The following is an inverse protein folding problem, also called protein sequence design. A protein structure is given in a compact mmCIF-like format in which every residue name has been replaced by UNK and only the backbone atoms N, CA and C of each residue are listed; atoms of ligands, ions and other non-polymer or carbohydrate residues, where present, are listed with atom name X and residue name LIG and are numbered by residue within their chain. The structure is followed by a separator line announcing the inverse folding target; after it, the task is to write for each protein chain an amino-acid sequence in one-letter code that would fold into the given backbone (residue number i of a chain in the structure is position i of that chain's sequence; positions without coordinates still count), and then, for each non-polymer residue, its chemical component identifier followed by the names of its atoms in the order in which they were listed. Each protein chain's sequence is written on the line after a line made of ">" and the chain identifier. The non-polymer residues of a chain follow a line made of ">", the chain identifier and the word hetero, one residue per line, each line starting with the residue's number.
data_IF_878347724557
#
_entry.id   IF_878347724557
#
_cell.length_a   1.000
_cell.length_b   1.000
_cell.length_c   1.000
_cell.angle_alpha   90.00
_cell.angle_beta   90.00
_cell.angle_gamma   90.00
#
_symmetry.space_group_name_H-M   'P 1'
#
loop_
_entity.id
_entity.type
_entity.pdbx_description
1 polymer ?
#
# COMPACT_ATOMS: atom_id res chain seq x y z
N UNK A 1 3.83 -5.71 -31.36
CA UNK A 1 3.39 -5.65 -29.87
C UNK A 1 3.02 -4.53 -29.07
N UNK A 2 2.04 -5.19 -29.01
CA UNK A 2 1.09 -3.62 -28.04
C UNK A 2 2.54 -3.29 -27.26
N UNK A 3 1.45 -1.74 -26.74
CA UNK A 3 2.01 -0.95 -25.03
C UNK A 3 2.07 -2.48 -24.02
N UNK A 4 3.31 -2.58 -23.14
CA UNK A 4 2.92 -3.04 -21.66
C UNK A 4 2.49 -2.00 -21.03
N UNK A 5 1.86 -2.57 -19.88
CA UNK A 5 0.79 -1.86 -19.22
C UNK A 5 0.92 -2.85 -17.99
N UNK A 6 1.29 -2.42 -16.84
CA UNK A 6 0.75 -3.38 -15.71
C UNK A 6 -0.75 -2.94 -14.93
N UNK A 7 -1.27 -3.59 -14.26
CA UNK A 7 -2.60 -3.40 -13.73
C UNK A 7 -2.38 -4.01 -12.05
N UNK A 8 -2.65 -3.43 -11.33
CA UNK A 8 -2.66 -3.18 -9.63
C UNK A 8 -4.15 -3.42 -9.38
N UNK A 9 -4.12 -4.54 -9.15
CA UNK A 9 -6.00 -4.57 -8.23
C UNK A 9 -5.92 -4.84 -6.90
N UNK A 10 -4.86 -3.89 -6.79
CA UNK A 10 -4.95 -4.28 -4.48
C UNK A 10 -5.69 -3.18 -4.72
N UNK A 11 -5.83 -2.11 -4.71
CA UNK A 11 -6.72 -0.64 -4.52
C UNK A 11 -8.13 -1.00 -4.51
N UNK A 12 -8.74 -0.43 -3.55
CA UNK A 12 -10.32 -0.24 -3.50
C UNK A 12 -10.75 1.41 -3.44
N UNK A 13 -12.06 1.60 -3.56
CA UNK A 13 -12.91 2.46 -3.68
C UNK A 13 -12.34 3.73 -2.20
N UNK A 14 -12.05 3.85 -1.06
CA UNK A 14 -11.16 4.25 -0.26
C UNK A 14 -9.92 4.61 -0.37
N UNK A 15 -9.36 4.48 -1.64
CA UNK A 15 -8.11 4.76 -1.58
C UNK A 15 -7.70 5.88 -2.14
N UNK A 16 -6.78 6.92 -1.55
CA UNK A 16 -5.91 8.29 -2.23
C UNK A 16 -5.55 7.64 -3.49
N UNK A 17 -6.15 7.56 -4.82
CA UNK A 17 -5.60 7.12 -6.03
C UNK A 17 -4.19 8.24 -6.19
N UNK A 18 -3.99 9.52 -5.44
CA UNK A 18 -2.18 9.83 -5.77
C UNK A 18 -1.55 9.81 -4.96
N UNK A 19 -1.40 9.12 -3.73
CA UNK A 19 -0.70 8.31 -2.64
C UNK A 19 -0.63 7.05 -3.58
N UNK A 20 -1.69 5.88 -4.16
CA UNK A 20 -1.89 4.69 -4.44
C UNK A 20 -0.46 5.00 -5.49
N UNK A 21 -0.96 5.77 -6.39
CA UNK A 21 0.15 6.12 -7.51
C UNK A 21 1.53 6.15 -7.41
N UNK A 22 1.86 7.26 -6.31
CA UNK A 22 3.19 7.72 -5.95
C UNK A 22 3.57 6.72 -5.13
N UNK A 23 2.88 5.59 -4.45
CA UNK A 23 3.57 4.26 -3.49
C UNK A 23 4.34 3.64 -4.63
N UNK A 24 3.23 3.51 -5.63
CA UNK A 24 3.98 2.28 -6.99
C UNK A 24 4.73 2.82 -7.79
N UNK A 25 4.75 3.97 -8.11
CA UNK A 25 5.89 4.64 -8.89
C UNK A 25 7.57 4.55 -7.79
N UNK A 26 7.51 4.75 -6.41
CA UNK A 26 8.35 5.02 -5.64
C UNK A 26 9.05 3.19 -5.54
N UNK A 27 7.90 1.99 -5.31
CA UNK A 27 8.25 1.10 -5.49
C UNK A 27 9.30 0.76 -6.68
N UNK A 28 8.46 0.82 -7.89
CA UNK A 28 9.69 1.23 -9.39
C UNK A 28 10.84 2.17 -9.35
N UNK A 29 11.02 2.97 -9.03
CA UNK A 29 12.23 3.72 -8.69
C UNK A 29 13.05 2.66 -7.65
N UNK A 30 12.82 2.66 -6.56
CA UNK A 30 13.52 1.95 -5.62
C UNK A 30 13.71 0.25 -6.34
N UNK A 31 13.41 -0.12 -6.67
CA UNK A 31 13.23 -1.66 -7.76
C UNK A 31 14.23 -1.33 -8.58
N UNK A 32 14.33 -0.19 -9.74
CA UNK A 32 15.52 -0.20 -10.51
C UNK A 32 16.87 0.35 -10.06
N UNK A 33 17.17 1.00 -8.58
CA UNK A 33 17.90 1.76 -8.05
C UNK A 33 18.95 0.60 -7.48
N UNK A 34 18.15 -0.57 -7.25
CA UNK A 34 18.46 -1.33 -6.48
C UNK A 34 18.47 -2.96 -7.25
N UNK A 35 18.20 -2.43 -8.48
CA UNK A 35 18.52 -3.64 -9.73
C UNK A 35 18.15 -4.99 -9.14
N UNK A 36 16.97 -4.76 -8.67
CA UNK A 36 16.03 -5.90 -8.30
C UNK A 36 15.24 -6.99 -9.46
N UNK A 37 15.52 -8.03 -9.01
CA UNK A 37 15.64 -9.41 -9.96
C UNK A 37 13.94 -9.10 -10.38
N UNK A 38 13.60 -9.51 -11.54
CA UNK A 38 11.83 -9.34 -12.01
C UNK A 38 12.00 -10.97 -11.85
N UNK A 39 11.33 -11.93 -10.85
CA UNK A 39 11.16 -13.12 -10.64
C UNK A 39 9.70 -13.69 -11.43
N UNK A 40 8.59 -12.58 -11.15
CA UNK A 40 7.29 -13.16 -12.03
C UNK A 40 7.45 -13.12 -13.48
N UNK A 41 7.25 -14.18 -13.87
CA UNK A 41 6.35 -14.23 -15.11
C UNK A 41 5.22 -13.33 -15.76
N UNK A 42 5.14 -12.87 -16.93
CA UNK A 42 3.66 -12.44 -17.37
C UNK A 42 2.83 -13.58 -17.20
N UNK A 43 1.58 -13.08 -16.39
CA UNK A 43 0.37 -14.62 -16.21
C UNK A 43 -0.41 -14.68 -17.18
N UNK A 44 0.19 -13.58 -18.75
CA UNK A 44 -0.85 -14.54 -19.27
C UNK A 44 -0.37 -15.44 -20.06
N UNK A 45 0.78 -15.86 -19.40
CA UNK A 45 1.21 -17.62 -20.39
C UNK A 45 0.21 -18.44 -18.94
N UNK A 46 -0.50 -19.19 -19.38
CA UNK A 46 -1.23 -19.97 -18.75
C UNK A 46 -0.84 -21.37 -18.02
N UNK A 47 0.45 -21.52 -17.56
CA UNK A 47 1.00 -22.35 -16.75
C UNK A 47 1.21 -21.85 -15.53
N UNK A 48 0.37 -22.41 -14.27
CA UNK A 48 0.57 -22.45 -12.64
C UNK A 48 1.37 -21.46 -12.51
N UNK A 49 0.97 -20.26 -11.46
CA UNK A 49 1.58 -20.20 -10.50
C UNK A 49 2.26 -20.58 -9.45
N UNK A 50 3.74 -20.62 -9.53
CA UNK A 50 4.83 -21.99 -9.24
C UNK A 50 5.50 -21.19 -7.99
N UNK A 51 5.29 -20.01 -8.03
CA UNK A 51 6.28 -18.91 -7.02
C UNK A 51 5.65 -19.23 -5.48
N UNK A 52 6.14 -19.13 -4.57
CA UNK A 52 5.20 -18.36 -3.15
C UNK A 52 5.61 -17.40 -3.38
N UNK A 53 4.66 -16.26 -3.27
CA UNK A 53 4.55 -15.28 -3.35
C UNK A 53 4.44 -14.76 -2.07
N UNK A 54 4.98 -13.43 -1.63
CA UNK A 54 4.49 -13.19 -0.51
C UNK A 54 2.93 -12.75 -0.27
N UNK A 55 2.55 -12.98 1.16
CA UNK A 55 1.21 -13.04 1.05
C UNK A 55 1.21 -10.86 1.34
N UNK A 56 -0.02 -10.94 0.69
CA UNK A 56 -0.17 -9.13 1.71
C UNK A 56 -0.58 -9.40 3.06
N UNK A 57 -0.32 -8.24 3.49
CA UNK A 57 -0.87 -8.04 5.08
C UNK A 57 -2.54 -7.97 5.28
N UNK A 58 -2.51 -8.86 6.38
CA UNK A 58 -4.07 -9.63 6.35
C UNK A 58 -4.83 -8.79 6.48
N UNK A 59 -4.43 -7.50 7.76
CA UNK A 59 -5.22 -6.12 8.13
C UNK A 59 -4.33 -5.57 8.46
N UNK A 60 -4.84 -3.80 8.58
CA UNK A 60 -4.40 -2.41 8.73
C UNK A 60 -3.21 -2.33 9.58
N UNK A 61 -3.28 -3.37 10.51
CA UNK A 61 -2.10 -3.39 11.38
C UNK A 61 -0.72 -3.78 10.80
N UNK A 62 -0.44 -4.98 10.47
CA UNK A 62 0.16 -5.29 9.81
C UNK A 62 1.12 -4.44 8.52
N UNK A 63 -0.24 -3.90 7.82
CA UNK A 63 -0.25 -3.08 6.27
C UNK A 63 0.91 -1.80 7.01
N UNK A 64 0.08 -1.11 8.16
CA UNK A 64 1.40 0.41 8.90
C UNK A 64 2.31 -0.40 9.23
N UNK A 65 2.36 -1.46 10.14
CA UNK A 65 3.68 -2.09 10.18
C UNK A 65 4.60 -2.59 8.98
N UNK A 66 4.20 -2.81 8.14
CA UNK A 66 5.24 -2.71 6.54
C UNK A 66 5.90 -1.59 6.31
N UNK A 67 4.19 -0.66 6.27
CA UNK A 67 4.83 0.57 5.80
C UNK A 67 5.80 1.18 6.82
N UNK A 68 6.26 0.96 7.93
CA UNK A 68 6.89 1.78 8.42
C UNK A 68 8.33 1.25 8.65
N UNK A 69 8.68 0.09 7.97
CA UNK A 69 9.98 -0.69 8.32
C UNK A 69 10.43 0.31 6.44
N UNK A 70 9.89 0.38 5.62
CA UNK A 70 10.15 1.27 4.20
C UNK A 70 9.94 2.69 4.17
N UNK A 71 9.37 3.44 5.09
CA UNK A 71 8.67 4.72 5.17
C UNK A 71 9.84 5.89 4.47
N UNK A 72 11.06 5.39 5.32
CA UNK A 72 12.17 6.50 4.97
C UNK A 72 12.80 6.43 3.24
N UNK A 73 12.76 4.44 3.11
CA UNK A 73 13.31 4.87 1.79
C UNK A 73 12.58 5.12 0.72
N UNK A 74 10.91 4.78 1.07
CA UNK A 74 9.89 5.66 0.33
C UNK A 74 10.05 6.95 0.05
N UNK A 75 10.59 7.45 1.45
CA UNK A 75 10.34 8.98 1.99
C UNK A 75 11.73 9.94 1.11
N UNK A 76 12.49 8.99 1.05
CA UNK A 76 13.81 9.26 -0.15
C UNK A 76 13.63 9.26 -1.64
N UNK A 77 13.17 8.30 -1.97
CA UNK A 77 12.66 7.80 -2.87
C UNK A 77 11.33 8.89 -3.41
N UNK A 78 10.31 9.44 -3.19
CA UNK A 78 9.48 10.72 -3.31
C UNK A 78 10.15 11.39 -2.77
N UNK A 79 11.15 11.75 -2.46
CA UNK A 79 11.61 13.56 -2.15
C UNK A 79 10.56 14.68 -1.31
N UNK A 80 10.14 13.28 -0.35
CA UNK A 80 8.66 13.78 0.59
C UNK A 80 8.80 13.36 1.63
N UNK A 81 8.13 13.96 2.94
CA UNK A 81 7.82 13.41 4.18
C UNK A 81 6.60 12.58 4.50
N UNK A 82 5.73 12.34 3.16
CA UNK A 82 4.57 12.04 3.05
C UNK A 82 4.44 10.53 3.72
N UNK A 83 5.15 9.79 3.44
CA UNK A 83 5.12 7.88 3.76
C UNK A 83 4.74 7.99 5.02
N UNK A 84 5.98 8.70 6.03
CA UNK A 84 5.66 9.57 7.71
C UNK A 84 4.54 9.71 8.33
N UNK A 85 3.94 10.71 7.82
CA UNK A 85 3.42 11.78 7.72
C UNK A 85 1.47 10.50 7.87
N UNK A 86 2.02 9.86 6.40
CA UNK A 86 0.63 8.92 6.26
C UNK A 86 0.22 7.96 7.41
N UNK A 87 1.94 7.67 7.84
CA UNK A 87 1.88 6.86 8.73
C UNK A 87 1.27 6.78 10.54
N UNK A 88 2.39 8.17 10.72
CA UNK A 88 1.59 8.83 12.12
C UNK A 88 0.46 9.13 12.28
N UNK A 89 -0.50 9.43 10.41
CA UNK A 89 -2.05 9.33 10.99
C UNK A 89 -2.65 8.81 10.66
N UNK A 90 -2.65 7.62 10.31
CA UNK A 90 -2.94 6.51 10.18
C UNK A 90 -3.00 5.67 11.61
N UNK A 91 -1.83 5.75 12.13
CA UNK A 91 -1.50 4.83 13.44
C UNK A 91 -2.65 5.80 14.68
N UNK A 92 -2.19 7.45 14.87
CA UNK A 92 -3.17 8.10 15.73
C UNK A 92 -4.98 7.63 15.72
N UNK A 93 -5.45 7.62 14.47
CA UNK A 93 -6.98 7.11 13.86
C UNK A 93 -7.18 5.50 14.18
N UNK A 94 -6.44 4.71 13.76
CA UNK A 94 -6.08 3.28 14.49
C UNK A 94 -7.02 3.38 15.82
N UNK A 95 -5.75 4.19 16.79
CA UNK A 95 -5.52 3.82 18.01
C UNK A 95 -6.82 4.63 18.85
N UNK A 96 -7.25 5.64 18.23
CA UNK A 96 -8.23 6.34 18.72
C UNK A 96 -9.79 5.65 18.59
N UNK A 97 -9.55 5.00 17.03
CA UNK A 97 -11.26 3.80 17.23
C UNK A 97 -10.96 2.98 17.40
N UNK A 98 -9.83 1.97 18.10
CA UNK A 98 -9.39 1.16 18.81
C UNK A 98 -10.69 1.30 20.24
N UNK A 99 -10.97 2.20 20.84
CA UNK A 99 -11.26 2.56 21.95
C UNK A 99 -12.52 3.41 21.98
N UNK A 100 -13.17 2.99 20.84
CA UNK A 100 -15.05 3.66 20.09
C UNK A 100 -15.54 2.01 20.65
N UNK A 101 -17.07 1.81 21.40
CA UNK A 101 -17.80 1.17 21.11
C UNK A 101 -18.63 1.25 19.85
N UNK A 102 -19.08 -0.23 18.94
CA UNK A 102 -19.48 0.00 17.83
C UNK A 102 -20.54 0.79 17.79
N UNK A 103 -21.34 1.27 18.68
CA UNK A 103 -22.13 2.34 18.75
C UNK A 103 -21.18 3.67 18.98
N UNK A 104 -20.63 4.05 19.36
CA UNK A 104 -19.66 5.06 18.73
C UNK A 104 -19.70 5.26 17.80
N UNK A 105 -19.15 3.93 16.80
CA UNK A 105 -18.24 4.31 15.61
C UNK A 105 -19.63 4.93 14.84
N UNK A 106 -20.78 3.91 14.79
CA UNK A 106 -21.86 4.09 13.69
C UNK A 106 -22.05 5.74 13.93
N UNK A 107 -21.91 5.96 15.04
CA UNK A 107 -22.84 7.90 15.45
C UNK A 107 -21.69 8.65 14.44
N UNK A 108 -20.56 8.26 14.78
CA UNK A 108 -19.12 8.87 14.10
C UNK A 108 -19.40 8.68 12.25
N UNK A 109 -19.78 7.75 12.25
CA UNK A 109 -20.02 7.73 10.58
C UNK A 109 -21.13 8.38 10.21
N UNK A 110 -22.00 8.13 10.90
CA UNK A 110 -23.54 9.12 10.56
C UNK A 110 -23.15 10.20 10.38
N UNK A 111 -22.16 11.07 11.25
CA UNK A 111 -21.83 12.77 10.94
C UNK A 111 -21.41 13.29 10.17
N UNK A 112 -20.38 11.59 9.21
CA UNK A 112 -19.14 12.30 8.56
C UNK A 112 -19.81 11.76 7.16
N UNK A 113 -20.88 11.12 6.51
CA UNK A 113 -21.61 11.75 5.56
C UNK A 113 -22.75 12.28 5.59
#
# INVERSE_FOLDING_TARGET
>A
MGPGYWEVRCADAMTNMYLAVAGILAAGLLGMQNREPLHWKDVSYAGSIQTKSAELPANLEQSLSQLERVSEELSEALGSRIPGHYLHVKRHEVEALKHLSSQQLYQLLATLI
#
